data_IF_141912216552
#
_entry.id   IF_141912216552
#
_cell.length_a   1.000
_cell.length_b   1.000
_cell.length_c   1.000
_cell.angle_alpha   90.00
_cell.angle_beta   90.00
_cell.angle_gamma   90.00
#
_symmetry.space_group_name_H-M   'P 1'
#
loop_
_entity.id
_entity.type
_entity.pdbx_description
1 polymer ?
#
# COMPACT_ATOMS: atom_id res chain seq x y z
N UNK A 1 -16.97 6.82 -4.73
CA UNK A 1 -16.99 6.79 -3.26
C UNK A 1 -17.94 7.41 -2.67
N UNK A 2 -18.24 6.56 -1.37
CA UNK A 2 -19.59 6.91 -0.62
C UNK A 2 -19.87 7.72 0.46
N UNK A 3 -20.98 8.56 0.81
CA UNK A 3 -20.56 9.73 1.75
C UNK A 3 -21.18 8.70 3.19
N UNK A 4 -21.55 7.39 3.13
CA UNK A 4 -21.82 6.92 4.12
C UNK A 4 -20.46 6.12 4.19
N UNK A 5 -19.15 5.85 3.48
CA UNK A 5 -17.91 5.63 3.61
C UNK A 5 -17.47 6.50 4.28
N UNK A 6 -17.07 7.66 3.47
CA UNK A 6 -16.15 8.40 4.39
C UNK A 6 -16.78 9.00 5.71
N UNK A 7 -17.91 8.92 6.31
CA UNK A 7 -18.70 8.93 7.50
C UNK A 7 -17.73 7.68 8.47
N UNK A 8 -17.96 6.79 8.17
CA UNK A 8 -17.05 5.38 8.79
C UNK A 8 -15.57 5.93 8.99
N UNK A 9 -14.99 6.08 7.77
CA UNK A 9 -13.71 6.65 8.22
C UNK A 9 -13.14 7.99 9.01
N UNK A 10 -13.93 8.78 8.97
CA UNK A 10 -14.18 9.61 9.89
C UNK A 10 -14.21 9.27 11.50
N UNK A 11 -15.01 8.20 11.59
CA UNK A 11 -15.72 7.84 12.93
C UNK A 11 -14.21 7.44 13.51
N UNK A 12 -13.75 6.12 12.46
CA UNK A 12 -12.73 5.41 12.93
C UNK A 12 -11.21 6.51 13.37
N UNK A 13 -11.35 7.65 12.34
CA UNK A 13 -10.17 8.54 12.58
C UNK A 13 -10.07 9.32 14.22
N UNK A 14 -11.18 8.90 14.37
CA UNK A 14 -11.76 9.84 15.75
C UNK A 14 -11.85 8.80 17.07
N UNK A 15 -11.84 7.73 16.86
CA UNK A 15 -11.48 6.66 17.66
C UNK A 15 -9.95 5.40 17.93
N UNK A 16 -9.60 6.38 16.74
CA UNK A 16 -7.94 5.63 16.84
C UNK A 16 -7.20 6.83 16.62
N UNK A 17 -6.26 6.62 17.19
CA UNK A 17 -4.70 7.24 17.29
C UNK A 17 -4.29 6.60 15.98
N UNK A 18 -3.80 7.26 14.86
CA UNK A 18 -3.01 6.43 13.78
C UNK A 18 -1.67 7.01 13.93
N UNK A 19 -1.17 8.30 14.90
CA UNK A 19 0.26 8.44 14.64
C UNK A 19 0.88 7.24 15.62
N UNK A 20 0.21 6.46 17.30
CA UNK A 20 0.30 5.55 17.27
C UNK A 20 0.45 4.05 16.83
N UNK A 21 -0.53 4.54 16.29
CA UNK A 21 -1.09 2.77 14.96
C UNK A 21 0.35 2.96 14.19
N UNK A 22 1.12 3.92 13.45
CA UNK A 22 1.99 4.04 12.64
C UNK A 22 3.43 3.87 13.46
N UNK A 23 3.39 4.11 14.57
CA UNK A 23 4.77 4.00 15.05
C UNK A 23 4.50 2.68 16.12
N UNK A 24 3.45 1.85 15.86
CA UNK A 24 3.62 0.47 16.40
C UNK A 24 3.60 -0.59 14.79
N UNK A 25 3.82 0.04 13.53
CA UNK A 25 4.21 -0.54 12.64
C UNK A 25 5.95 -1.59 12.96
N UNK A 26 5.44 -2.53 12.32
CA UNK A 26 6.36 -3.70 12.59
C UNK A 26 6.24 -4.39 11.93
N UNK A 27 7.29 -4.72 10.70
CA UNK A 27 7.65 -5.65 10.03
C UNK A 27 9.37 -6.23 10.05
N UNK A 28 9.40 -7.31 10.15
CA UNK A 28 10.95 -7.86 10.52
C UNK A 28 11.59 -6.66 11.08
N UNK A 29 12.78 -5.89 10.40
CA UNK A 29 13.44 -5.02 10.68
C UNK A 29 12.71 -3.64 10.37
N UNK A 30 11.99 -3.32 9.61
CA UNK A 30 11.37 -2.16 9.60
C UNK A 30 10.38 -2.05 11.34
N UNK A 31 11.09 -1.26 11.78
CA UNK A 31 9.92 -0.68 13.06
C UNK A 31 10.44 1.38 13.01
N UNK A 32 9.66 1.81 13.98
CA UNK A 32 9.66 3.09 14.18
C UNK A 32 10.87 3.40 15.00
N UNK A 33 11.48 2.55 15.79
CA UNK A 33 12.54 2.83 16.62
C UNK A 33 13.92 3.00 15.88
N UNK A 34 13.59 2.19 14.67
CA UNK A 34 15.17 1.48 14.08
C UNK A 34 14.49 2.85 12.64
N UNK A 35 13.62 3.56 12.45
CA UNK A 35 13.56 4.68 11.02
C UNK A 35 13.22 3.27 10.09
N UNK A 36 12.49 2.08 10.01
CA UNK A 36 11.96 1.45 8.91
C UNK A 36 13.30 1.43 7.97
N UNK A 37 14.20 0.96 8.07
CA UNK A 37 16.15 1.01 7.31
C UNK A 37 15.25 0.30 5.98
N UNK A 38 14.83 -1.14 6.03
CA UNK A 38 14.47 -1.52 4.51
C UNK A 38 13.15 -1.20 3.42
N UNK A 39 12.39 -0.45 4.24
CA UNK A 39 11.15 0.12 3.71
C UNK A 39 12.33 1.58 2.93
N UNK A 40 12.94 2.55 3.92
CA UNK A 40 14.02 3.49 3.49
C UNK A 40 14.32 3.12 1.91
N UNK A 41 15.07 1.91 1.93
CA UNK A 41 16.12 1.95 0.95
C UNK A 41 15.15 1.19 -0.36
N UNK A 42 14.14 0.31 -0.03
CA UNK A 42 13.16 0.44 -1.11
C UNK A 42 13.01 1.66 -1.87
N UNK A 43 11.99 2.63 -1.06
CA UNK A 43 11.25 3.53 -1.24
C UNK A 43 12.83 4.53 -2.38
N UNK A 44 13.77 4.65 -1.59
CA UNK A 44 14.75 5.46 -2.36
C UNK A 44 15.30 5.12 -3.95
N UNK A 45 15.27 3.57 -4.16
CA UNK A 45 15.68 3.51 -5.30
C UNK A 45 14.57 3.51 -6.09
N UNK A 46 13.44 2.89 -5.34
CA UNK A 46 12.17 2.94 -6.35
C UNK A 46 11.43 3.80 -7.19
N UNK A 47 11.20 4.92 -5.98
CA UNK A 47 11.26 6.27 -6.35
C UNK A 47 11.58 6.60 -7.48
N UNK A 48 12.94 6.84 -7.33
CA UNK A 48 14.10 6.94 -8.64
C UNK A 48 13.70 6.57 -10.10
N UNK A 49 13.42 5.04 -10.10
CA UNK A 49 13.10 4.32 -10.93
C UNK A 49 11.71 4.55 -11.31
N UNK A 50 10.87 5.07 -10.23
CA UNK A 50 9.40 5.42 -11.16
C UNK A 50 9.14 6.62 -11.85
N UNK A 51 10.45 7.92 -11.48
CA UNK A 51 10.11 9.07 -12.14
C UNK A 51 11.03 9.21 -13.23
N UNK A 52 11.52 8.05 -13.80
CA UNK A 52 11.92 7.71 -15.14
C UNK A 52 10.86 6.59 -16.03
N UNK A 53 9.83 6.35 -15.22
CA UNK A 53 8.88 5.91 -15.84
C UNK A 53 8.87 4.46 -16.18
N UNK A 54 9.51 3.85 -15.15
CA UNK A 54 10.22 2.18 -15.14
C UNK A 54 10.19 1.66 -13.77
N UNK A 55 10.42 0.42 -13.86
CA UNK A 55 10.33 -0.31 -12.56
C UNK A 55 11.25 -1.84 -13.02
N UNK A 56 12.37 -1.69 -12.40
CA UNK A 56 13.27 -2.73 -12.14
C UNK A 56 12.51 -3.80 -12.15
N UNK A 57 14.06 -4.85 -12.41
CA UNK A 57 13.37 -6.33 -11.99
C UNK A 57 14.03 -6.83 -10.64
N UNK A 58 14.89 -6.38 -10.65
CA UNK A 58 16.06 -6.25 -9.19
C UNK A 58 15.05 -5.43 -7.58
N UNK A 59 14.69 -4.32 -8.43
CA UNK A 59 13.35 -3.84 -7.17
C UNK A 59 12.35 -4.86 -7.31
N UNK A 60 11.84 -5.50 -8.17
CA UNK A 60 10.37 -6.38 -7.86
C UNK A 60 10.54 -6.96 -6.88
N UNK A 61 12.39 -7.69 -7.41
CA UNK A 61 12.84 -9.04 -6.61
C UNK A 61 12.94 -8.67 -4.92
N UNK A 62 13.91 -7.16 -4.66
CA UNK A 62 13.83 -7.15 -3.28
C UNK A 62 12.64 -6.74 -3.13
N UNK A 63 11.69 -6.26 -3.20
CA UNK A 63 10.21 -6.18 -2.65
C UNK A 63 9.33 -7.10 -2.25
N UNK A 64 9.53 -8.35 -3.45
CA UNK A 64 8.82 -9.67 -2.94
C UNK A 64 9.99 -10.62 -1.58
N UNK A 65 11.61 -10.46 -1.59
CA UNK A 65 12.26 -10.84 -0.51
C UNK A 65 11.73 -9.61 0.80
N UNK A 66 11.55 -8.64 1.04
CA UNK A 66 10.82 -7.53 2.13
C UNK A 66 9.50 -8.37 2.18
N UNK A 67 8.50 -8.52 1.45
CA UNK A 67 7.14 -8.73 1.55
C UNK A 67 7.22 -10.10 2.18
N UNK A 68 8.40 -10.97 2.24
CA UNK A 68 8.48 -12.63 2.30
C UNK A 68 7.54 -13.74 1.36
N UNK A 69 7.71 -13.03 0.02
CA UNK A 69 6.76 -14.28 -0.86
C UNK A 69 7.15 -15.64 -0.88
N UNK A 70 6.74 -16.64 -0.39
CA UNK A 70 7.08 -18.07 -0.11
C UNK A 70 7.38 -18.45 -1.46
N UNK A 71 7.22 -18.26 -2.40
CA UNK A 71 7.88 -18.67 -3.74
C UNK A 71 8.04 -17.79 -4.71
N UNK A 72 9.17 -17.30 -4.68
CA UNK A 72 9.94 -16.33 -5.83
C UNK A 72 10.45 -16.95 -6.27
N UNK A 73 10.74 -18.23 -6.50
CA UNK A 73 11.08 -19.16 -7.75
C UNK A 73 10.58 -18.66 -9.63
N UNK A 74 9.21 -18.14 -9.16
CA UNK A 74 7.95 -18.43 -9.91
C UNK A 74 7.74 -16.68 -10.53
N UNK A 75 8.80 -15.89 -9.96
CA UNK A 75 8.44 -14.58 -11.01
C UNK A 75 9.30 -14.56 -11.76
N UNK A 76 8.39 -14.50 -13.18
CA UNK A 76 8.94 -14.01 -14.42
C UNK A 76 7.96 -12.55 -14.57
N UNK A 77 9.19 -11.69 -14.99
CA UNK A 77 9.21 -10.02 -15.67
C UNK A 77 10.98 -9.94 -16.44
N UNK A 78 10.58 -8.61 -17.00
CA UNK A 78 11.86 -8.42 -18.10
C UNK A 78 12.34 -7.60 -17.26
N UNK A 79 13.39 -7.27 -16.97
CA UNK A 79 14.60 -6.74 -16.54
C UNK A 79 14.06 -5.57 -16.41
N UNK A 80 13.74 -4.79 -16.94
CA UNK A 80 12.81 -3.12 -17.04
C UNK A 80 11.08 -3.35 -17.32
N UNK A 81 10.52 -2.91 -16.70
CA UNK A 81 9.28 -2.70 -16.78
C UNK A 81 9.15 -1.37 -16.76
N UNK A 82 8.29 -1.00 -18.36
CA UNK A 82 7.99 0.68 -18.73
C UNK A 82 6.56 0.91 -17.51
N UNK A 83 6.53 1.57 -17.22
CA UNK A 83 5.52 2.10 -16.00
C UNK A 83 5.28 3.18 -16.33
N UNK A 84 4.43 4.39 -16.89
CA UNK A 84 4.20 5.77 -17.07
C UNK A 84 3.69 6.11 -16.02
N UNK A 85 4.16 6.02 -14.73
CA UNK A 85 3.29 6.34 -13.17
C UNK A 85 3.59 8.34 -13.32
N UNK A 86 4.60 8.79 -13.65
CA UNK A 86 4.90 9.97 -14.15
C UNK A 86 4.50 10.75 -15.43
N UNK A 87 4.02 11.95 -15.88
CA UNK A 87 3.92 13.29 -17.39
C UNK A 87 5.47 13.47 -17.35
N UNK A 88 5.35 14.10 -18.80
CA UNK A 88 6.82 14.70 -18.96
C UNK A 88 7.32 15.56 -18.58
N UNK A 89 6.34 15.91 -17.59
CA UNK A 89 7.10 17.24 -16.50
C UNK A 89 7.14 16.70 -15.19
N UNK A 90 7.48 14.96 -15.29
CA UNK A 90 7.72 14.38 -13.70
C UNK A 90 6.76 14.81 -12.86
N UNK A 91 5.10 15.21 -12.89
CA UNK A 91 4.34 15.07 -11.98
C UNK A 91 2.90 14.14 -12.71
N UNK A 92 2.97 13.24 -10.69
CA UNK A 92 2.01 12.44 -10.91
C UNK A 92 1.23 12.45 -11.70
N UNK A 93 0.82 11.22 -12.50
CA UNK A 93 0.07 10.63 -13.97
C UNK A 93 -1.52 11.29 -13.25
N UNK A 94 -2.07 12.27 -14.05
CA UNK A 94 -3.67 12.78 -13.76
C UNK A 94 -4.42 11.74 -14.16
N UNK A 95 -4.96 10.91 -14.75
CA UNK A 95 -5.62 9.54 -15.12
C UNK A 95 -5.34 8.26 -13.98
N UNK A 96 -3.93 8.22 -13.50
CA UNK A 96 -3.83 7.16 -12.79
C UNK A 96 -4.34 8.12 -11.00
N UNK A 97 -3.93 9.19 -11.17
CA UNK A 97 -4.73 9.73 -10.25
C UNK A 97 -6.49 10.14 -9.68
N UNK A 98 -7.12 9.99 -11.11
CA UNK A 98 -8.54 10.34 -11.18
C UNK A 98 -8.74 7.91 -10.75
N UNK A 99 -8.37 7.34 -11.44
CA UNK A 99 -8.48 5.91 -11.33
C UNK A 99 -6.82 5.16 -10.69
N UNK A 100 -7.07 5.16 -9.82
CA UNK A 100 -5.72 4.43 -9.39
C UNK A 100 -4.92 2.98 -9.60
N UNK A 101 -6.70 2.17 -10.29
CA UNK A 101 -6.45 0.82 -10.45
C UNK A 101 -5.57 0.95 -11.71
N UNK A 102 -5.94 1.88 -12.71
CA UNK A 102 -5.21 2.19 -13.86
C UNK A 102 -3.31 1.58 -14.22
N UNK A 103 -2.27 1.39 -13.04
CA UNK A 103 -1.50 1.45 -12.53
C UNK A 103 -1.39 -0.04 -12.60
N UNK A 104 -2.33 -0.47 -11.99
CA UNK A 104 -1.89 -1.73 -11.37
C UNK A 104 -2.43 -3.08 -12.50
N UNK A 105 -3.41 -2.51 -13.79
CA UNK A 105 -3.45 -2.98 -14.93
C UNK A 105 -2.05 -2.65 -15.96
N UNK A 106 -1.32 -1.65 -15.73
CA UNK A 106 -0.18 -1.25 -16.56
C UNK A 106 0.66 -1.95 -16.13
N UNK A 107 1.26 -2.53 -14.93
CA UNK A 107 1.47 -3.21 -14.47
C UNK A 107 1.29 -4.95 -14.74
N UNK A 108 0.14 -5.07 -14.94
CA UNK A 108 0.04 -6.39 -15.55
C UNK A 108 0.21 -6.89 -17.07
N UNK A 109 -0.43 -5.75 -17.67
CA UNK A 109 -0.49 -5.34 -19.28
C UNK A 109 0.04 -5.64 -19.99
N UNK A 110 1.62 -6.04 -19.75
CA UNK A 110 2.52 -5.55 -20.79
C UNK A 110 2.87 -6.21 -21.69
N UNK A 111 2.67 -5.67 -22.73
CA UNK A 111 2.05 -6.01 -24.07
C UNK A 111 3.14 -6.97 -24.65
N UNK A 112 4.63 -6.91 -23.73
CA UNK A 112 5.70 -7.82 -24.32
C UNK A 112 6.54 -8.74 -23.26
N UNK A 113 5.81 -8.50 -22.26
CA UNK A 113 6.67 -9.95 -21.02
C UNK A 113 5.17 -9.68 -20.09
N UNK A 114 5.27 -11.15 -19.77
CA UNK A 114 4.17 -11.27 -19.06
C UNK A 114 4.54 -10.93 -17.32
N UNK A 115 4.46 -10.09 -16.43
CA UNK A 115 4.85 -9.94 -14.99
C UNK A 115 3.96 -11.48 -14.37
N UNK A 116 4.59 -12.42 -14.05
CA UNK A 116 3.75 -13.59 -13.62
C UNK A 116 4.41 -13.94 -11.67
N UNK A 117 4.22 -14.88 -11.30
CA UNK A 117 4.28 -14.83 -10.06
C UNK A 117 3.37 -14.24 -8.85
N UNK A 118 2.96 -12.62 -9.27
CA UNK A 118 2.91 -12.38 -8.39
C UNK A 118 1.97 -12.03 -8.21
N UNK A 119 0.95 -12.03 -6.97
CA UNK A 119 -0.94 -11.59 -6.98
C UNK A 119 -1.07 -10.04 -6.37
N UNK A 120 -2.11 -9.77 -6.13
CA UNK A 120 -2.74 -8.44 -5.90
C UNK A 120 -1.80 -7.83 -4.74
N UNK A 121 -1.35 -8.22 -3.71
CA UNK A 121 -0.75 -8.23 -2.71
C UNK A 121 0.88 -7.46 -3.53
N UNK A 122 1.94 -8.27 -4.23
CA UNK A 122 3.03 -8.10 -4.67
C UNK A 122 3.01 -7.02 -5.78
N UNK A 123 1.69 -6.80 -6.25
CA UNK A 123 1.64 -5.76 -7.44
C UNK A 123 1.36 -4.42 -6.78
N UNK A 124 0.45 -4.16 -5.88
CA UNK A 124 0.29 -3.16 -4.77
C UNK A 124 1.79 -2.83 -3.93
N UNK A 125 2.40 -3.77 -3.33
CA UNK A 125 3.52 -2.94 -2.72
C UNK A 125 4.64 -2.75 -3.97
N UNK A 126 4.73 -3.13 -4.78
CA UNK A 126 5.29 -2.23 -6.39
C UNK A 126 5.00 -0.78 -6.63
N UNK A 127 3.73 -0.81 -6.17
CA UNK A 127 3.21 0.82 -6.90
C UNK A 127 3.47 1.45 -5.18
N UNK A 128 3.49 1.19 -4.42
CA UNK A 128 3.49 1.41 -2.57
C UNK A 128 5.09 1.97 -2.53
N UNK A 129 5.77 1.53 -3.30
CA UNK A 129 7.14 1.67 -3.10
C UNK A 129 7.49 2.39 -4.20
N UNK A 130 6.92 2.32 -5.27
CA UNK A 130 7.34 3.31 -6.28
C UNK A 130 7.06 4.60 -6.40
N UNK A 131 5.63 5.25 -5.69
CA UNK A 131 5.01 6.52 -5.29
C UNK A 131 4.39 6.09 -3.86
N UNK A 132 4.85 6.13 -3.28
CA UNK A 132 4.70 6.17 -1.38
C UNK A 132 3.77 7.40 -1.18
N UNK A 133 4.34 8.54 -1.71
CA UNK A 133 3.04 9.25 -2.04
C UNK A 133 2.00 9.07 -2.14
N UNK A 134 1.25 8.70 -3.30
CA UNK A 134 0.20 8.43 -3.92
C UNK A 134 -0.18 6.78 -3.27
N UNK A 135 0.27 6.15 -3.36
CA UNK A 135 -0.14 4.74 -3.22
C UNK A 135 0.03 3.99 -1.79
N UNK A 136 -0.75 3.21 -1.26
CA UNK A 136 -0.49 1.81 -0.28
C UNK A 136 -0.70 0.42 -0.63
N UNK A 137 0.22 -0.54 -0.24
CA UNK A 137 -0.11 -1.88 -0.44
C UNK A 137 -1.66 -2.21 0.20
N UNK A 138 -1.78 -3.00 -0.41
CA UNK A 138 -3.17 -3.80 0.04
C UNK A 138 -2.98 -5.55 0.55
N UNK A 139 -2.47 -5.67 1.51
CA UNK A 139 -2.57 -6.90 2.07
C UNK A 139 -3.46 -7.88 2.60
N UNK A 140 -3.51 -9.15 2.61
CA UNK A 140 -4.50 -10.14 3.77
C UNK A 140 -5.01 -9.76 4.53
N UNK A 141 -3.96 -8.69 5.19
CA UNK A 141 -4.32 -8.57 6.69
C UNK A 141 -5.55 -7.19 6.72
N UNK A 142 -5.05 -6.68 6.03
CA UNK A 142 -5.89 -5.02 5.60
C UNK A 142 -7.34 -5.82 4.86
N UNK A 143 -7.46 -6.61 3.72
CA UNK A 143 -8.77 -7.49 3.50
C UNK A 143 -9.43 -8.59 4.51
N UNK A 144 -8.50 -8.68 5.12
CA UNK A 144 -9.46 -9.63 6.49
C UNK A 144 -10.31 -8.27 7.19
N UNK A 145 -9.32 -7.13 7.45
CA UNK A 145 -10.05 -6.30 8.00
C UNK A 145 -11.05 -5.20 7.70
N UNK A 146 -10.60 -5.12 6.61
CA UNK A 146 -11.52 -4.01 5.82
C UNK A 146 -12.13 -4.21 4.69
N UNK A 147 -12.18 -5.74 4.36
CA UNK A 147 -12.70 -6.23 3.19
C UNK A 147 -13.91 -7.24 3.83
N UNK A 148 -14.85 -7.67 2.98
CA UNK A 148 -15.44 -8.61 3.68
C UNK A 148 -15.10 -9.91 3.89
N UNK A 149 -15.57 -9.91 4.87
CA UNK A 149 -15.98 -11.46 5.36
C UNK A 149 -17.69 -11.96 5.78
N UNK A 150 -17.26 -13.35 5.72
CA UNK A 150 -18.67 -14.23 6.12
C UNK A 150 -18.80 -13.85 7.57
N UNK A 151 -17.68 -13.75 8.55
CA UNK A 151 -17.64 -14.47 9.81
C UNK A 151 -17.01 -13.75 11.24
N UNK A 152 -16.61 -12.73 11.11
CA UNK A 152 -16.04 -11.95 11.88
C UNK A 152 -16.87 -10.12 12.25
N UNK A 153 -17.23 -10.26 13.65
CA UNK A 153 -18.32 -9.59 14.62
C UNK A 153 -17.46 -8.06 14.67
N UNK A 154 -15.97 -7.63 14.31
CA UNK A 154 -15.16 -6.71 14.48
C UNK A 154 -14.59 -5.88 12.54
N UNK A 155 -15.77 -6.13 12.17
CA UNK A 155 -15.44 -5.78 10.24
C UNK A 155 -15.49 -4.86 10.45
N UNK A 156 -14.54 -3.30 9.58
CA UNK A 156 -15.44 -2.52 9.26
C UNK A 156 -16.24 -2.27 7.74
N UNK A 157 -15.66 -3.43 7.09
CA UNK A 157 -16.35 -3.37 5.58
C UNK A 157 -16.48 -2.54 4.38
N UNK A 158 -14.99 -1.61 4.55
CA UNK A 158 -14.93 -0.79 3.45
C UNK A 158 -14.42 -1.00 2.08
N UNK A 159 -14.38 -2.58 2.06
CA UNK A 159 -13.70 -2.67 0.60
C UNK A 159 -14.98 -4.36 0.50
N UNK A 160 -15.05 -4.29 -0.45
CA UNK A 160 -15.97 -5.84 -1.49
C UNK A 160 -14.83 -7.05 -1.63
N UNK A 161 -13.82 -6.52 -1.52
CA UNK A 161 -12.55 -7.55 -1.53
C UNK A 161 -12.82 -8.73 -0.75
N UNK A 162 -12.30 -9.83 -1.00
CA UNK A 162 -12.25 -11.23 0.01
C UNK A 162 -11.06 -11.62 -0.14
N UNK A 163 -10.60 -12.18 1.24
CA UNK A 163 -9.35 -13.16 1.37
C UNK A 163 -9.40 -14.51 1.31
N UNK A 164 -8.87 -15.40 0.27
CA UNK A 164 -8.90 -16.74 0.00
C UNK A 164 -8.09 -17.66 0.46
N UNK A 165 -7.79 -18.52 1.20
CA UNK A 165 -6.61 -19.35 1.68
C UNK A 165 -4.94 -18.77 1.24
N UNK A 166 -5.11 -17.77 1.93
CA UNK A 166 -3.75 -17.15 2.31
C UNK A 166 -3.65 -15.60 1.47
N UNK A 167 -4.24 -15.54 0.50
CA UNK A 167 -4.15 -14.40 -0.89
C UNK A 167 -5.48 -13.50 -1.19
N UNK A 168 -5.39 -12.82 -2.06
CA UNK A 168 -6.24 -11.82 -2.79
C UNK A 168 -6.59 -12.37 -3.60
N UNK A 169 -7.70 -13.17 -4.24
CA UNK A 169 -7.72 -13.66 -5.69
C UNK A 169 -8.37 -13.00 -6.63
N UNK A 170 -7.27 -12.74 -7.64
CA UNK A 170 -7.27 -11.99 -8.92
C UNK A 170 -8.07 -12.18 -9.73
N UNK A 171 -9.15 -13.49 -9.60
CA UNK A 171 -10.55 -13.66 -10.11
C UNK A 171 -11.52 -12.65 -9.87
N UNK A 172 -11.48 -12.37 -8.19
CA UNK A 172 -12.22 -11.85 -8.16
C UNK A 172 -12.71 -10.61 -9.09
N UNK A 173 -14.26 -10.62 -9.38
CA UNK A 173 -14.43 -9.38 -10.33
C UNK A 173 -14.10 -8.15 -9.37
N UNK A 174 -14.03 -7.78 -8.45
CA UNK A 174 -13.76 -6.55 -7.83
C UNK A 174 -12.38 -6.03 -8.11
N UNK A 175 -11.53 -7.10 -8.14
CA UNK A 175 -10.26 -6.60 -8.47
C UNK A 175 -9.71 -6.58 -10.03
N UNK A 176 -9.22 -5.64 -10.70
CA UNK A 176 -7.87 -4.70 -9.80
C UNK A 176 -8.71 -3.55 -9.34
N UNK A 177 -9.87 -2.99 -9.91
CA UNK A 177 -11.22 -1.88 -9.47
C UNK A 177 -10.74 -1.60 -7.72
N UNK A 178 -10.98 -2.62 -6.81
CA UNK A 178 -11.03 -2.23 -5.37
C UNK A 178 -10.16 -1.28 -4.87
N UNK A 179 -8.86 -1.99 -5.25
CA UNK A 179 -7.50 -0.93 -5.38
C UNK A 179 -7.86 0.18 -5.87
N UNK A 180 -8.44 0.18 -6.40
CA UNK A 180 -8.63 2.46 -6.56
C UNK A 180 -9.39 2.81 -5.31
N UNK A 181 -10.48 1.74 -4.65
CA UNK A 181 -10.98 2.13 -3.90
C UNK A 181 -10.07 2.68 -2.69
N UNK A 182 -9.15 1.42 -2.16
CA UNK A 182 -8.49 1.28 -1.38
C UNK A 182 -7.60 2.63 -1.11
N UNK A 183 -6.53 2.78 -2.36
CA UNK A 183 -6.17 4.11 -2.26
C UNK A 183 -7.23 5.45 -2.32
N UNK A 184 -8.22 5.87 -2.52
CA UNK A 184 -9.41 6.53 -2.24
C UNK A 184 -9.62 7.17 -0.82
N UNK A 185 -9.68 5.73 0.27
CA UNK A 185 -9.71 5.43 1.44
C UNK A 185 -8.19 6.20 2.12
N UNK A 186 -7.26 5.82 1.61
CA UNK A 186 -5.77 6.60 2.00
C UNK A 186 -5.90 7.90 1.74
N UNK A 187 -5.93 8.48 0.63
CA UNK A 187 -5.92 10.08 0.55
C UNK A 187 -7.18 10.64 1.46
N UNK A 188 -8.39 9.80 1.67
CA UNK A 188 -9.01 10.10 2.58
C UNK A 188 -8.49 10.47 4.03
N UNK A 189 -8.33 9.41 4.62
CA UNK A 189 -7.11 9.83 6.06
C UNK A 189 -6.18 10.72 5.71
N UNK A 190 -4.94 10.52 4.40
CA UNK A 190 -3.84 11.57 4.59
C UNK A 190 -4.83 12.76 4.19
N UNK A 191 -6.05 13.40 3.84
CA UNK A 191 -6.82 14.79 3.94
C UNK A 191 -7.33 14.99 5.49
N UNK A 192 -7.86 13.64 6.02
CA UNK A 192 -7.89 14.11 7.62
C UNK A 192 -7.24 14.29 8.63
N UNK A 193 -6.21 13.96 8.37
CA UNK A 193 -4.86 14.27 9.52
C UNK A 193 -4.28 15.18 9.11
N UNK A 194 -4.09 15.78 7.81
CA UNK A 194 -3.05 17.18 7.99
C UNK A 194 -3.92 18.10 8.31
N UNK A 195 -5.44 17.98 7.80
CA UNK A 195 -6.18 19.23 7.60
C UNK A 195 -6.68 19.54 9.26
N UNK A 196 -6.63 18.06 9.96
CA UNK A 196 -6.80 18.46 11.75
C UNK A 196 -5.24 18.81 12.20
N UNK A 197 -3.78 19.41 11.50
CA UNK A 197 -2.85 19.21 12.20
C UNK A 197 -2.14 17.99 12.48
N UNK A 198 -2.80 16.86 12.75
CA UNK A 198 -1.66 15.68 13.37
C UNK A 198 -0.29 15.33 12.24
N UNK A 199 0.47 15.96 13.57
CA UNK A 199 1.69 15.60 12.46
C UNK A 199 2.09 14.40 12.29
N UNK A 200 2.62 13.66 11.28
CA UNK A 200 2.89 12.32 10.68
C UNK A 200 4.63 12.26 11.65
N UNK A 201 4.78 11.10 12.40
CA UNK A 201 5.85 10.98 13.34
C UNK A 201 7.18 10.37 12.57
N UNK A 202 7.47 10.41 11.59
CA UNK A 202 8.16 10.19 10.61
C UNK A 202 9.79 10.40 10.91
N UNK A 203 10.51 9.07 11.16
CA UNK A 203 11.71 8.50 11.36
C UNK A 203 13.35 10.07 10.56
N UNK A 204 13.62 10.98 11.11
CA UNK A 204 14.50 11.75 10.77
C UNK A 204 15.06 11.32 8.76
N UNK A 205 15.34 10.32 8.85
CA UNK A 205 15.56 9.78 8.02
C UNK A 205 15.03 9.65 6.52
N UNK A 206 14.14 10.21 6.51
CA UNK A 206 12.41 9.76 5.61
C UNK A 206 12.48 11.48 5.00
N UNK A 207 12.93 12.81 5.83
CA UNK A 207 13.00 13.39 5.21
C UNK A 207 13.77 14.66 5.77
N UNK A 208 14.88 14.76 6.34
CA UNK A 208 16.30 15.40 6.22
C UNK A 208 17.17 15.04 5.13
N UNK A 209 17.29 13.62 4.94
CA UNK A 209 18.67 13.24 3.89
C UNK A 209 18.04 12.88 2.88
N UNK A 210 16.74 12.08 2.76
CA UNK A 210 16.26 11.53 1.30
C UNK A 210 15.50 11.93 0.79
N UNK A 211 14.72 13.44 1.28
CA UNK A 211 13.43 13.68 0.69
C UNK A 211 12.39 13.29 0.11
N UNK A 212 12.07 12.02 0.56
CA UNK A 212 11.09 11.43 0.45
C UNK A 212 10.05 11.37 1.51
N UNK A 213 9.89 12.14 2.17
CA UNK A 213 8.75 12.70 2.73
C UNK A 213 8.89 14.50 3.17
N UNK A 214 7.89 14.80 3.53
CA UNK A 214 7.88 16.13 4.26
C UNK A 214 7.77 16.31 5.46
N UNK A 215 8.49 17.36 6.24
CA UNK A 215 8.42 16.65 7.63
C UNK A 215 6.80 16.77 8.12
N UNK A 216 6.39 15.98 9.20
CA UNK A 216 4.88 15.79 9.57
C UNK A 216 3.51 15.87 8.84
N UNK A 217 4.08 15.88 7.27
CA UNK A 217 3.21 15.59 6.50
C UNK A 217 2.25 14.28 6.43
N UNK A 218 1.29 13.85 6.13
CA UNK A 218 1.37 12.38 6.44
C UNK A 218 1.17 11.74 4.43
N UNK A 219 1.49 11.02 3.51
CA UNK A 219 1.23 10.36 3.15
C UNK A 219 0.75 8.86 2.51
N UNK A 220 -0.12 8.26 1.69
CA UNK A 220 -0.69 7.28 1.52
C UNK A 220 0.13 5.88 2.10
N UNK A 221 1.58 6.18 1.78
CA UNK A 221 1.97 4.73 2.81
C UNK A 221 2.22 5.09 3.85
N UNK A 222 2.14 6.11 4.67
CA UNK A 222 2.28 6.23 6.02
C UNK A 222 0.86 5.85 6.90
N UNK A 223 -0.05 6.04 6.12
CA UNK A 223 -1.56 5.69 6.62
C UNK A 223 -1.69 3.88 6.52
N UNK A 224 -1.30 3.70 5.32
CA UNK A 224 -1.36 2.33 5.08
C UNK A 224 -0.98 1.33 6.40
N UNK A 225 0.80 2.20 6.62
CA UNK A 225 1.49 1.24 7.31
C UNK A 225 0.63 1.29 8.89
N UNK A 226 0.06 2.79 9.34
CA UNK A 226 -1.00 2.78 10.38
C UNK A 226 -2.41 1.66 10.12
N UNK A 227 -2.85 1.38 9.06
CA UNK A 227 -3.89 0.80 8.72
C UNK A 227 -3.22 -0.86 9.20
N UNK A 228 -2.53 -0.93 8.19
CA UNK A 228 -1.79 -2.33 8.45
C UNK A 228 -1.50 -3.02 9.93
N UNK A 229 -1.19 -1.82 10.91
CA UNK A 229 -0.54 -2.32 12.06
C UNK A 229 -2.00 -2.74 13.45
N UNK A 230 -2.96 -1.72 12.83
CA UNK A 230 -4.49 -2.02 13.45
C UNK A 230 -4.82 -3.12 12.82
N UNK A 231 -5.09 -3.52 11.85
CA UNK A 231 -5.25 -4.99 11.07
C UNK A 231 -4.75 -5.94 11.38
N UNK A 232 -3.27 -6.02 11.35
CA UNK A 232 -2.05 -7.29 11.85
C UNK A 232 -2.79 -7.62 13.47
N UNK A 233 -2.67 -6.71 14.22
CA UNK A 233 -3.28 -6.85 15.94
C UNK A 233 -4.34 -7.73 15.88
N UNK A 234 -5.80 -7.27 15.18
CA UNK A 234 -6.57 -7.52 15.07
C UNK A 234 -6.80 -9.14 14.56
N UNK A 235 -6.42 -9.27 13.04
CA UNK A 235 -6.17 -10.11 12.55
C UNK A 235 -5.66 -11.65 13.40
N UNK A 236 -4.51 -11.04 14.42
CA UNK A 236 -4.53 -12.29 15.37
C UNK A 236 -5.36 -12.90 16.24
N UNK A 237 -6.11 -12.13 16.95
CA UNK A 237 -7.28 -12.40 17.49
C UNK A 237 -8.26 -13.27 17.16
N UNK A 238 -8.50 -13.07 15.59
CA UNK A 238 -9.47 -14.20 14.90
C UNK A 238 -8.94 -15.74 14.64
N UNK A 239 -7.68 -15.87 14.89
CA UNK A 239 -6.91 -16.98 14.59
C UNK A 239 -7.02 -17.95 15.80
N UNK A 240 -7.36 -17.66 17.23
CA UNK A 240 -7.42 -18.01 18.57
C UNK A 240 -9.13 -18.26 18.79
N UNK A 241 -9.47 -18.36 18.01
CA UNK A 241 -11.47 -18.47 18.26
C UNK A 241 -11.97 -19.84 16.97
N UNK A 242 -10.70 -20.33 15.73
CA UNK A 242 -10.87 -21.35 14.92
C UNK A 242 -10.37 -22.39 16.11
#
# INVERSE_FOLDING_TARGET
>A
FSDELKQKLKIFNKQHDLVELYKKYSWRKDTWENGFPCILELEKDMVRSAKNNLVKREDILRVAVWGNLRNRKRIECPEIIPLSLYDERVQFNKKIKEDPSVAIRMLKDQNKSSLKGLGATYLSKILRFAVPSEFGAIDTNIVRMFGRTGDCSKQEDWLTLKEQGGNIPESQKAWPKEYGTWIRILRCFVSLLNDSGKYCPHPELFYKKNGLRQKGVWVCADVEMALFSYAYKHSKCCRRRM
#
